data_IF_076227878447
#
_entry.id   IF_076227878447
#
_cell.length_a   1.000
_cell.length_b   1.000
_cell.length_c   1.000
_cell.angle_alpha   90.00
_cell.angle_beta   90.00
_cell.angle_gamma   90.00
#
_symmetry.space_group_name_H-M   'P 1'
#
loop_
_entity.id
_entity.type
_entity.pdbx_description
1 polymer ?
#
# COMPACT_ATOMS: atom_id res chain seq x y z
N UNK A 1 2.77 1.61 18.73
CA UNK A 1 3.67 1.30 17.56
C UNK A 1 2.60 1.18 16.95
N UNK A 2 2.87 2.30 15.56
CA UNK A 2 1.45 3.13 15.24
C UNK A 2 1.66 2.11 13.54
N UNK A 3 0.78 1.88 12.97
CA UNK A 3 0.47 1.65 11.12
C UNK A 3 2.04 2.05 10.43
N UNK A 4 1.98 1.72 9.62
CA UNK A 4 2.58 2.20 8.44
C UNK A 4 1.36 2.97 7.61
N UNK A 5 2.08 4.69 7.96
CA UNK A 5 1.44 5.93 7.35
C UNK A 5 1.97 6.38 6.02
N UNK A 6 1.14 7.13 5.44
CA UNK A 6 1.15 7.58 4.08
C UNK A 6 1.82 9.19 4.53
N UNK A 7 2.05 9.55 5.64
CA UNK A 7 2.89 10.87 5.87
C UNK A 7 4.05 10.31 6.24
N UNK A 8 4.24 9.43 7.05
CA UNK A 8 5.85 8.73 7.10
C UNK A 8 6.36 8.28 6.30
N UNK A 9 5.93 7.91 5.05
CA UNK A 9 6.93 7.24 4.02
C UNK A 9 6.64 8.54 3.00
N UNK A 10 6.01 9.69 2.89
CA UNK A 10 5.79 10.34 1.84
C UNK A 10 7.52 11.22 2.73
N UNK A 11 7.15 11.93 4.30
CA UNK A 11 8.60 12.80 4.54
C UNK A 11 9.83 11.64 4.38
N UNK A 12 9.75 10.30 4.45
CA UNK A 12 11.02 9.90 4.59
C UNK A 12 11.69 10.32 3.19
N UNK A 13 11.01 9.73 1.99
CA UNK A 13 11.26 10.04 0.26
C UNK A 13 11.29 12.14 0.23
N UNK A 14 10.60 12.87 0.87
CA UNK A 14 11.15 14.06 1.25
C UNK A 14 12.02 14.71 1.28
N UNK A 15 12.36 14.01 2.51
CA UNK A 15 13.88 14.27 3.41
C UNK A 15 15.30 13.44 2.47
N UNK A 16 14.56 12.26 1.53
CA UNK A 16 16.29 12.00 0.83
C UNK A 16 15.99 12.12 -0.55
N UNK A 17 14.86 13.91 -1.13
CA UNK A 17 15.01 14.16 -2.53
C UNK A 17 16.19 13.99 -3.26
N UNK A 18 17.21 14.50 -2.08
CA UNK A 18 18.43 15.02 -3.32
C UNK A 18 19.82 13.86 -3.08
N UNK A 19 19.02 12.83 -2.20
CA UNK A 19 19.91 11.37 -2.06
C UNK A 19 20.40 10.72 -3.64
N UNK A 20 19.23 10.64 -4.16
CA UNK A 20 19.60 9.89 -5.60
C UNK A 20 18.35 10.03 -6.76
N UNK A 21 17.88 9.63 -7.82
CA UNK A 21 16.71 9.60 -8.36
C UNK A 21 15.80 9.20 -8.39
N UNK A 22 15.68 7.95 -7.57
CA UNK A 22 14.49 6.85 -7.46
C UNK A 22 14.13 7.47 -6.28
N UNK A 23 14.62 8.35 -5.08
CA UNK A 23 13.99 9.31 -4.07
C UNK A 23 13.46 9.95 -4.53
N UNK A 24 13.84 11.32 -5.70
CA UNK A 24 13.22 12.02 -6.08
C UNK A 24 11.83 11.99 -7.19
N UNK A 25 12.38 10.60 -7.77
CA UNK A 25 10.85 10.44 -8.19
C UNK A 25 9.75 10.12 -7.30
N UNK A 26 9.90 9.53 -6.51
CA UNK A 26 9.27 8.97 -5.41
C UNK A 26 8.35 9.78 -4.44
N UNK A 27 9.69 11.03 -4.58
CA UNK A 27 8.69 12.37 -3.58
C UNK A 27 7.87 13.00 -4.57
N UNK A 28 8.60 12.88 -5.87
CA UNK A 28 6.93 13.54 -7.10
C UNK A 28 5.82 12.92 -6.60
N UNK A 29 5.65 11.85 -7.24
CA UNK A 29 4.70 10.46 -6.83
C UNK A 29 4.11 10.63 -5.48
N UNK A 30 4.38 11.01 -4.44
CA UNK A 30 3.84 11.87 -3.17
C UNK A 30 2.90 13.14 -3.23
N UNK A 31 3.84 13.87 -3.41
CA UNK A 31 3.27 15.15 -3.88
C UNK A 31 2.12 15.01 -4.85
N UNK A 32 2.11 14.37 -5.78
CA UNK A 32 1.23 14.23 -6.87
C UNK A 32 -0.26 13.60 -6.91
N UNK A 33 0.02 12.27 -5.84
CA UNK A 33 -0.72 11.68 -4.86
C UNK A 33 -1.76 12.74 -4.23
N UNK A 34 -0.88 13.54 -2.97
CA UNK A 34 -1.52 14.75 -2.20
C UNK A 34 -2.28 15.98 -2.52
N UNK A 35 -2.13 16.20 -4.17
CA UNK A 35 -2.86 17.29 -4.93
C UNK A 35 -4.32 16.56 -5.42
N UNK A 36 -4.50 14.84 -5.39
CA UNK A 36 -5.62 14.35 -5.48
C UNK A 36 -6.34 13.73 -4.51
N UNK A 37 -5.81 13.28 -3.72
CA UNK A 37 -6.16 12.40 -2.21
C UNK A 37 -5.96 13.44 -1.14
N UNK A 38 -6.80 14.09 -0.51
CA UNK A 38 -6.86 14.24 0.83
C UNK A 38 -6.32 13.26 1.73
N UNK A 39 -4.83 13.29 2.64
CA UNK A 39 -4.56 12.82 3.48
C UNK A 39 -5.53 12.06 4.58
N UNK A 40 -6.02 13.21 5.33
CA UNK A 40 -7.18 12.85 6.11
C UNK A 40 -7.72 11.60 5.88
N UNK A 41 -8.30 11.54 4.45
CA UNK A 41 -9.30 10.77 4.15
C UNK A 41 -8.66 9.45 4.11
N UNK A 42 -7.43 8.90 4.22
CA UNK A 42 -7.20 7.74 3.97
C UNK A 42 -7.21 7.20 5.33
N UNK A 43 -8.07 5.78 5.36
CA UNK A 43 -8.37 4.72 6.18
C UNK A 43 -7.27 3.86 6.57
N UNK A 44 -6.64 3.77 5.53
CA UNK A 44 -5.50 2.55 5.25
C UNK A 44 -4.60 2.54 4.28
N UNK A 45 -3.17 2.46 4.43
CA UNK A 45 -2.54 2.72 3.33
C UNK A 45 -0.85 1.54 3.58
N UNK A 46 -1.15 1.01 2.29
CA UNK A 46 -0.50 -0.29 2.11
C UNK A 46 0.93 0.55 0.72
N UNK A 47 2.03 0.52 1.04
CA UNK A 47 3.03 0.72 -0.13
C UNK A 47 4.21 -0.57 -0.18
N UNK A 48 3.28 -0.78 -1.12
CA UNK A 48 3.80 -2.52 -1.80
C UNK A 48 5.35 -2.14 -2.38
N UNK A 49 6.23 -3.36 -1.78
CA UNK A 49 7.66 -2.96 -2.49
C UNK A 49 8.43 -1.78 -1.75
N UNK A 50 8.45 -0.98 -0.58
CA UNK A 50 9.17 -0.21 -0.10
C UNK A 50 10.12 -1.05 0.16
N UNK A 51 11.35 -0.39 -0.45
CA UNK A 51 12.75 -0.63 -0.16
C UNK A 51 13.39 -2.54 -0.99
N UNK A 52 12.43 -2.70 -2.04
CA UNK A 52 12.88 -3.74 -2.65
C UNK A 52 13.25 -3.64 -3.76
N UNK A 53 14.70 -3.79 -3.68
CA UNK A 53 15.53 -3.80 -4.97
C UNK A 53 14.87 -4.07 -6.76
N UNK A 54 14.96 -3.60 -7.37
CA UNK A 54 14.42 -4.23 -8.78
C UNK A 54 12.50 -4.41 -9.03
N UNK A 55 12.21 -3.52 -7.93
CA UNK A 55 10.87 -3.59 -7.76
C UNK A 55 10.45 -2.02 -7.71
N UNK A 56 9.60 -1.53 -8.48
CA UNK A 56 8.47 -0.09 -8.70
C UNK A 56 7.73 -0.66 -7.07
N UNK A 57 8.05 0.70 -6.50
CA UNK A 57 7.06 1.28 -5.24
C UNK A 57 5.64 1.14 -6.00
N UNK A 58 4.60 0.69 -5.17
CA UNK A 58 3.49 0.89 -5.37
C UNK A 58 2.58 1.66 -4.22
N UNK A 59 1.74 2.54 -4.64
CA UNK A 59 0.46 3.05 -3.43
C UNK A 59 -0.69 2.13 -3.33
N UNK A 60 -1.13 1.60 -2.29
CA UNK A 60 -2.39 1.28 -2.29
C UNK A 60 -3.01 1.85 -1.03
N UNK A 61 -4.14 2.79 -1.43
CA UNK A 61 -4.86 3.70 -0.42
C UNK A 61 -6.13 3.47 -0.29
N UNK A 62 -6.61 2.84 0.43
CA UNK A 62 -8.19 2.52 1.38
C UNK A 62 -8.60 4.10 1.88
N UNK A 63 -9.66 4.85 1.45
CA UNK A 63 -9.90 5.92 1.54
C UNK A 63 -11.58 5.63 1.88
N UNK A 64 -11.80 6.58 3.25
CA UNK A 64 -13.37 6.82 4.06
C UNK A 64 -14.50 6.53 3.18
N UNK A 65 -14.52 6.84 1.56
CA UNK A 65 -15.54 7.40 1.01
C UNK A 65 -15.64 6.02 -0.03
N UNK A 66 -14.75 4.59 0.60
CA UNK A 66 -15.43 3.48 -0.40
C UNK A 66 -14.46 3.49 -1.60
N UNK A 67 -13.55 4.25 -1.90
CA UNK A 67 -12.60 4.28 -2.95
C UNK A 67 -10.80 3.37 -2.84
N UNK A 68 -10.92 2.78 -3.26
CA UNK A 68 -9.50 2.38 -3.34
C UNK A 68 -8.32 2.32 -3.98
N UNK A 69 -7.41 3.18 -4.33
CA UNK A 69 -6.40 3.63 -5.02
C UNK A 69 -4.98 2.70 -5.18
N UNK A 70 -4.59 2.74 -6.56
CA UNK A 70 -3.38 1.98 -6.69
C UNK A 70 -2.73 3.11 -7.37
N UNK A 71 -1.36 3.31 -7.08
CA UNK A 71 -0.83 4.31 -7.72
C UNK A 71 0.78 3.85 -7.98
N UNK A 72 1.15 3.98 -8.83
CA UNK A 72 2.59 3.23 -9.11
C UNK A 72 3.41 4.31 -10.57
N UNK A 73 4.86 4.05 -10.78
CA UNK A 73 5.27 4.88 -11.83
C UNK A 73 5.52 3.58 -12.56
N UNK A 74 5.06 4.02 -14.25
CA UNK A 74 4.79 3.03 -15.36
C UNK A 74 6.12 2.92 -15.98
N UNK A 75 6.65 2.25 -16.83
CA UNK A 75 7.67 2.39 -17.40
C UNK A 75 8.21 3.38 -18.58
N UNK A 76 7.09 3.89 -19.02
CA UNK A 76 7.04 5.35 -20.02
C UNK A 76 7.46 6.48 -18.66
N UNK A 77 7.69 6.48 -17.32
CA UNK A 77 8.33 7.43 -16.30
C UNK A 77 6.73 8.28 -15.97
N UNK A 78 5.96 7.63 -16.21
CA UNK A 78 4.74 8.42 -15.85
C UNK A 78 4.27 8.11 -14.52
N UNK A 79 3.57 8.73 -13.45
CA UNK A 79 2.07 8.32 -12.52
C UNK A 79 1.37 7.96 -12.85
N UNK A 80 1.08 6.48 -12.91
CA UNK A 80 -0.54 6.34 -12.89
C UNK A 80 -0.93 6.32 -11.62
N UNK A 81 -2.43 6.44 -11.65
CA UNK A 81 -3.31 6.50 -10.56
C UNK A 81 -4.88 5.91 -11.19
N UNK A 82 -4.61 4.75 -10.60
CA UNK A 82 -6.41 3.86 -10.89
C UNK A 82 -6.93 3.90 -9.44
N UNK A 83 -8.22 3.97 -9.85
CA UNK A 83 -9.61 4.29 -9.01
C UNK A 83 -10.65 3.10 -9.22
N UNK A 84 -10.91 2.26 -7.89
CA UNK A 84 -11.21 1.40 -7.66
C UNK A 84 -12.85 1.80 -7.03
N UNK A 85 -13.85 1.41 -6.66
CA UNK A 85 -14.76 0.96 -5.80
C UNK A 85 -14.52 0.04 -4.55
N UNK A 86 -14.03 0.08 -3.40
CA UNK A 86 -14.05 -0.96 -2.46
C UNK A 86 -14.61 -2.43 -2.76
N UNK A 87 -16.00 -1.96 -2.81
CA UNK A 87 -16.98 -2.87 -3.26
C UNK A 87 -16.97 -3.82 -4.45
N UNK A 88 -15.40 -3.96 -5.71
CA UNK A 88 -15.36 -4.28 -6.39
C UNK A 88 -14.51 -5.44 -6.06
N UNK A 89 -14.17 -5.24 -4.93
CA UNK A 89 -13.54 -6.40 -3.97
C UNK A 89 -14.46 -7.51 -3.31
N UNK A 90 -14.33 -8.88 -4.28
CA UNK A 90 -15.53 -9.57 -4.18
C UNK A 90 -14.68 -10.93 -2.82
N UNK A 91 -14.09 -10.82 -2.66
CA UNK A 91 -13.37 -11.82 -1.63
C UNK A 91 -12.31 -11.63 -0.85
N UNK A 92 -11.33 -11.81 0.11
CA UNK A 92 -9.97 -12.17 0.36
C UNK A 92 -9.91 -12.97 1.10
N UNK A 93 -8.31 -13.44 1.09
CA UNK A 93 -8.02 -14.49 1.81
C UNK A 93 -6.86 -13.96 2.80
N UNK A 94 -6.39 -14.19 3.98
CA UNK A 94 -5.69 -13.98 4.87
C UNK A 94 -4.72 -14.84 5.50
N UNK A 95 -3.66 -15.11 5.08
CA UNK A 95 -2.46 -15.99 5.57
C UNK A 95 -1.82 -15.23 6.95
N UNK A 96 -1.54 -15.69 8.04
CA UNK A 96 -0.75 -15.82 9.13
C UNK A 96 0.02 -16.93 9.53
N UNK A 97 1.23 -16.48 10.01
CA UNK A 97 1.81 -17.56 10.50
C UNK A 97 1.60 -17.96 11.65
N UNK A 98 1.81 -19.37 12.09
CA UNK A 98 0.84 -20.03 13.67
C UNK A 98 1.72 -19.56 14.42
N UNK A 99 3.26 -18.99 15.01
CA UNK A 99 4.05 -18.48 15.77
C UNK A 99 4.22 -16.76 15.44
N UNK A 100 4.85 -16.48 16.00
CA UNK A 100 5.37 -15.31 16.06
C UNK A 100 6.51 -14.59 14.60
N UNK A 101 6.93 -15.86 14.40
CA UNK A 101 7.92 -16.11 13.67
C UNK A 101 7.73 -15.64 11.83
N UNK A 102 6.42 -15.34 11.35
CA UNK A 102 6.51 -15.14 10.42
C UNK A 102 5.75 -13.91 9.50
N UNK A 103 5.39 -14.38 8.28
CA UNK A 103 4.54 -13.45 7.24
C UNK A 103 3.57 -13.15 7.13
N UNK A 104 2.76 -11.91 7.27
CA UNK A 104 1.32 -11.92 6.94
C UNK A 104 1.10 -11.45 5.34
N UNK A 105 0.14 -12.32 5.36
CA UNK A 105 -0.39 -12.25 3.57
C UNK A 105 -2.13 -12.16 3.45
N UNK A 106 -2.17 -10.91 2.58
CA UNK A 106 -3.56 -10.77 2.44
C UNK A 106 -3.74 -10.62 0.94
N UNK A 107 -4.51 -11.45 0.33
CA UNK A 107 -4.84 -11.41 -1.33
C UNK A 107 -6.52 -10.69 -1.70
N UNK A 108 -6.39 -10.15 -1.99
CA UNK A 108 -7.21 -9.27 -2.20
C UNK A 108 -8.01 -9.63 -4.07
N UNK A 109 -9.28 -9.97 -3.90
CA UNK A 109 -10.12 -10.79 -5.21
C UNK A 109 -11.12 -9.47 -5.71
N UNK A 110 -10.68 -9.46 -7.00
CA UNK A 110 -11.61 -8.31 -7.66
C UNK A 110 -12.31 -8.90 -8.27
N UNK A 111 -13.70 -8.51 -9.16
CA UNK A 111 -14.83 -9.20 -9.82
C UNK A 111 -13.87 -9.47 -11.60
N UNK A 112 -14.20 -10.04 -12.40
CA UNK A 112 -13.39 -10.81 -13.48
C UNK A 112 -13.05 -9.44 -14.12
N UNK A 113 -11.82 -9.96 -14.37
CA UNK A 113 -10.31 -9.15 -15.10
C UNK A 113 -9.73 -8.11 -14.89
N UNK A 114 -9.53 -8.14 -13.51
CA UNK A 114 -8.94 -7.60 -12.43
C UNK A 114 -7.82 -8.73 -11.85
N UNK A 115 -6.59 -8.82 -12.09
CA UNK A 115 -5.74 -9.83 -11.49
C UNK A 115 -5.64 -9.42 -9.85
N UNK A 116 -5.69 -10.89 -9.08
CA UNK A 116 -5.45 -10.26 -7.83
C UNK A 116 -4.73 -9.36 -7.08
N UNK A 117 -4.42 -8.67 -6.24
CA UNK A 117 -3.68 -8.00 -5.52
C UNK A 117 -2.92 -8.46 -4.14
N UNK A 118 -2.26 -8.89 -3.67
CA UNK A 118 -1.35 -9.61 -2.96
C UNK A 118 -0.24 -8.40 -1.99
N UNK A 119 -0.71 -8.45 -0.79
CA UNK A 119 -0.17 -7.71 0.44
C UNK A 119 0.80 -8.49 1.20
N UNK A 120 2.18 -8.67 0.94
CA UNK A 120 3.18 -9.48 1.71
C UNK A 120 4.25 -8.26 2.74
N UNK A 121 3.65 -9.13 4.06
CA UNK A 121 4.28 -7.80 4.90
C UNK A 121 6.06 -8.05 4.48
N UNK A 122 6.80 -9.22 4.74
CA UNK A 122 8.18 -9.72 4.21
C UNK A 122 8.61 -9.28 2.66
N UNK A 123 7.86 -10.16 1.96
CA UNK A 123 8.13 -9.37 0.76
C UNK A 123 8.18 -8.03 -0.19
N UNK A 124 7.33 -7.13 0.51
CA UNK A 124 6.89 -5.91 -0.25
C UNK A 124 7.87 -5.06 1.15
N UNK A 125 8.83 -4.85 1.99
CA UNK A 125 9.38 -4.28 2.36
C UNK A 125 11.00 -5.02 2.93
N UNK A 126 11.63 -4.05 3.89
CA UNK A 126 13.03 -4.69 4.66
C UNK A 126 12.49 -5.38 5.76
N UNK A 127 13.22 -6.09 6.30
CA UNK A 127 13.08 -6.42 8.09
C UNK A 127 13.11 -5.35 9.09
N UNK A 128 13.32 -4.15 9.01
CA UNK A 128 13.01 -3.01 9.98
C UNK A 128 11.70 -2.44 9.77
N UNK A 129 11.44 -2.49 8.75
CA UNK A 129 9.71 -1.72 8.80
C UNK A 129 8.77 -3.37 8.62
N UNK A 130 9.17 -4.39 8.44
CA UNK A 130 8.41 -5.50 8.43
C UNK A 130 7.14 -5.24 9.32
N UNK A 131 7.06 -5.29 10.28
CA UNK A 131 6.36 -5.34 11.44
C UNK A 131 5.30 -3.96 11.43
N UNK A 132 5.59 -3.17 10.48
CA UNK A 132 4.78 -1.89 10.41
C UNK A 132 3.38 -2.62 9.30
N UNK A 133 4.05 -3.65 8.57
CA UNK A 133 3.51 -4.12 7.15
C UNK A 133 2.42 -5.21 7.89
N UNK A 134 3.15 -5.95 8.74
CA UNK A 134 2.03 -6.88 9.60
C UNK A 134 0.82 -6.08 10.24
N UNK A 135 1.18 -4.79 10.64
CA UNK A 135 -0.05 -4.54 11.45
C UNK A 135 -0.97 -3.68 10.48
N UNK A 136 -0.64 -3.59 10.03
CA UNK A 136 -1.54 -2.74 8.36
C UNK A 136 -2.70 -3.72 7.82
N UNK A 137 -1.29 -5.16 7.45
CA UNK A 137 -2.43 -5.59 7.05
C UNK A 137 -3.31 -6.39 7.82
N UNK A 138 -3.37 -6.55 9.31
CA UNK A 138 -3.95 -6.79 10.30
C UNK A 138 -5.47 -6.19 10.13
N UNK A 139 -4.36 -4.45 9.99
CA UNK A 139 -5.88 -3.76 10.46
C UNK A 139 -6.59 -3.59 9.12
N UNK A 140 -6.81 -3.56 8.13
CA UNK A 140 -7.33 -4.25 6.70
C UNK A 140 -8.18 -5.26 7.09
N UNK A 141 -7.40 -6.28 7.25
CA UNK A 141 -7.97 -7.80 7.72
C UNK A 141 -9.31 -7.40 8.22
N UNK A 142 -9.11 -6.85 9.88
CA UNK A 142 -9.96 -6.77 11.14
C UNK A 142 -11.22 -6.14 10.41
N UNK A 143 -11.09 -4.65 9.87
CA UNK A 143 -11.68 -3.93 9.09
C UNK A 143 -12.86 -5.06 8.03
N UNK A 144 -12.68 -5.62 7.14
CA UNK A 144 -13.14 -6.82 6.15
C UNK A 144 -13.74 -7.37 6.82
N UNK A 145 -13.39 -8.30 7.94
CA UNK A 145 -14.35 -8.84 8.76
C UNK A 145 -15.51 -8.34 9.75
N UNK A 146 -15.46 -6.88 9.89
CA UNK A 146 -16.17 -6.07 10.94
C UNK A 146 -17.12 -5.79 9.77
N UNK A 147 -16.96 -5.24 8.52
CA UNK A 147 -17.77 -4.49 7.47
C UNK A 147 -18.15 -5.89 6.38
N UNK A 148 -19.23 -5.92 6.52
CA UNK A 148 -19.59 -6.85 4.87
C UNK A 148 -19.38 -5.90 3.76
N UNK A 149 -18.26 -5.84 2.98
CA UNK A 149 -18.36 -6.02 1.64
C UNK A 149 -18.81 -6.53 0.54
#
# INVERSE_FOLDING_TARGET
>A
MMNIDFREVKEYYRSNLFSDETSRQYAGMFEKVSQIVNENDILYFYPKYLFVDEQTLQLYLFLKNNKFIKVWINDDKQIVIECFNTNEIKNFAYECPLDDYGEHKLTLFFEKGIEGIEFNSKKDTNENWKYKFDKVIYSIVKYFVTTCI
#
